data_IF_429197905468
#
_entry.id   IF_429197905468
#
_cell.length_a   1.000
_cell.length_b   1.000
_cell.length_c   1.000
_cell.angle_alpha   90.00
_cell.angle_beta   90.00
_cell.angle_gamma   90.00
#
_symmetry.space_group_name_H-M   'P 1'
#
loop_
_entity.id
_entity.type
_entity.pdbx_description
1 polymer ?
#
# COMPACT_ATOMS: atom_id res chain seq x y z
N UNK A 1 -9.83 10.29 -4.32
CA UNK A 1 -9.10 10.47 -2.99
C UNK A 1 -8.00 11.02 -3.14
N UNK A 2 -7.28 11.65 -2.54
CA UNK A 2 -6.12 12.40 -3.16
C UNK A 2 -4.76 11.94 -3.74
N UNK A 3 -3.92 10.50 -3.23
CA UNK A 3 -3.42 9.72 -3.93
C UNK A 3 -3.84 9.00 -5.25
N UNK A 4 -5.15 8.54 -5.66
CA UNK A 4 -5.54 8.73 -6.91
C UNK A 4 -5.83 9.84 -7.82
N UNK A 5 -5.21 11.16 -7.80
CA UNK A 5 -5.09 11.89 -8.05
C UNK A 5 -4.15 11.75 -9.41
N UNK A 6 -4.28 12.81 -10.88
CA UNK A 6 -3.15 12.84 -11.25
C UNK A 6 -2.15 13.72 -11.05
N UNK A 7 -2.85 14.84 -9.93
CA UNK A 7 -1.31 15.84 -9.40
C UNK A 7 -0.92 15.28 -8.19
N UNK A 8 -0.79 13.78 -7.99
CA UNK A 8 -0.45 13.17 -6.87
C UNK A 8 1.27 12.91 -7.38
N UNK A 9 1.72 14.14 -6.92
CA UNK A 9 3.64 14.20 -7.27
C UNK A 9 4.07 13.01 -6.36
N UNK A 10 4.79 11.99 -6.84
CA UNK A 10 5.65 10.94 -6.27
C UNK A 10 6.80 11.02 -5.82
N UNK A 11 7.65 12.08 -6.76
CA UNK A 11 8.90 12.79 -6.74
C UNK A 11 8.56 13.56 -5.67
N UNK A 12 7.44 14.45 -4.94
CA UNK A 12 7.29 15.48 -4.16
C UNK A 12 7.74 14.57 -2.50
N UNK A 13 9.33 15.44 -2.08
CA UNK A 13 9.39 14.55 -0.80
C UNK A 13 8.62 14.46 0.27
N UNK A 14 7.51 15.22 0.63
CA UNK A 14 6.34 15.37 2.05
C UNK A 14 5.46 14.47 1.61
N UNK A 15 5.35 14.41 -0.12
CA UNK A 15 4.25 13.58 -0.14
C UNK A 15 5.13 11.81 -0.04
N UNK A 16 6.36 11.60 -0.35
CA UNK A 16 7.21 10.32 -0.01
C UNK A 16 7.54 10.47 1.60
N UNK A 17 7.41 11.26 2.15
CA UNK A 17 7.70 11.24 3.46
C UNK A 17 6.09 10.67 4.34
N UNK A 18 5.27 11.33 3.86
CA UNK A 18 3.39 10.65 4.41
C UNK A 18 3.08 9.77 3.90
N UNK A 19 3.75 9.06 2.65
CA UNK A 19 3.30 7.87 2.10
C UNK A 19 4.28 6.76 3.08
N UNK A 20 5.45 7.14 3.41
CA UNK A 20 6.45 6.22 4.35
C UNK A 20 5.68 6.29 4.86
N UNK A 21 5.30 7.35 6.11
CA UNK A 21 4.48 7.21 7.52
C UNK A 21 3.06 6.48 7.81
N UNK A 22 2.38 6.54 6.36
CA UNK A 22 1.14 5.70 6.05
C UNK A 22 1.16 4.29 6.08
N UNK A 23 2.84 3.72 5.41
CA UNK A 23 3.72 2.58 4.94
C UNK A 23 3.70 1.55 6.23
N UNK A 24 4.37 2.65 7.10
CA UNK A 24 4.43 2.32 8.49
C UNK A 24 3.16 1.85 9.62
N UNK A 25 2.38 2.86 9.46
CA UNK A 25 1.13 2.58 9.91
C UNK A 25 0.65 1.43 9.59
N UNK A 26 0.41 0.63 8.14
CA UNK A 26 -0.10 0.03 7.61
C UNK A 26 0.67 -1.81 8.13
N UNK A 27 1.91 -1.31 7.73
CA UNK A 27 2.53 -2.73 8.25
C UNK A 27 2.72 -2.82 10.08
N UNK A 28 2.23 -1.97 10.87
CA UNK A 28 2.10 -1.86 12.47
C UNK A 28 0.65 -2.95 12.70
N UNK A 29 -0.31 -2.62 12.28
CA UNK A 29 -1.57 -2.58 11.58
C UNK A 29 -1.42 -4.21 11.59
N UNK A 30 -0.44 -4.83 10.47
CA UNK A 30 -0.34 -6.26 10.16
C UNK A 30 0.16 -6.97 11.01
N UNK A 31 1.17 -6.25 11.84
CA UNK A 31 1.89 -7.19 12.75
C UNK A 31 1.14 -7.45 14.34
N UNK A 32 0.10 -6.58 14.33
CA UNK A 32 -0.98 -6.19 15.32
C UNK A 32 -2.19 -7.74 15.34
N UNK A 33 -2.73 -7.34 14.07
CA UNK A 33 -3.80 -8.13 14.05
C UNK A 33 -3.52 -9.19 12.67
N UNK A 34 -2.39 -9.75 12.29
CA UNK A 34 -2.22 -10.89 11.44
C UNK A 34 -2.53 -11.17 10.00
N UNK A 35 -3.21 -11.91 10.19
CA UNK A 35 -4.69 -12.32 8.77
C UNK A 35 -5.40 -11.69 8.95
N UNK A 36 -5.91 -10.91 9.76
CA UNK A 36 -7.53 -10.32 9.33
C UNK A 36 -7.25 -9.05 8.87
N UNK A 37 -5.99 -8.36 8.89
CA UNK A 37 -5.40 -7.67 8.01
C UNK A 37 -5.30 -7.65 7.01
N UNK A 38 -4.88 -9.17 6.08
CA UNK A 38 -4.48 -9.57 4.80
C UNK A 38 -5.63 -9.94 4.53
N UNK A 39 -6.84 -10.59 5.00
CA UNK A 39 -8.09 -10.98 4.70
C UNK A 39 -8.83 -9.31 4.32
N UNK A 40 -8.74 -8.75 5.58
CA UNK A 40 -9.65 -7.61 5.06
C UNK A 40 -9.24 -6.38 3.82
N UNK A 41 -7.77 -6.66 3.29
CA UNK A 41 -7.23 -5.96 2.15
C UNK A 41 -7.63 -6.77 0.88
N UNK A 42 -7.45 -7.82 1.42
CA UNK A 42 -8.55 -8.35 0.01
C UNK A 42 -9.70 -8.53 -0.41
N UNK A 43 -10.22 -7.87 0.48
CA UNK A 43 -12.11 -8.19 0.60
C UNK A 43 -11.74 -6.41 -0.13
N UNK A 44 -11.46 -5.46 0.70
CA UNK A 44 -11.25 -3.79 0.61
C UNK A 44 -10.71 -3.49 -0.75
N UNK A 45 -9.47 -3.70 -1.17
CA UNK A 45 -8.67 -3.62 -2.04
C UNK A 45 -9.56 -3.73 -4.07
N UNK A 46 -10.17 -4.80 -3.74
CA UNK A 46 -11.30 -5.14 -5.31
C UNK A 46 -12.41 -3.98 -5.20
N UNK A 47 -12.90 -3.45 -4.09
CA UNK A 47 -14.05 -3.08 -3.58
C UNK A 47 -13.24 -1.34 -4.19
N UNK A 48 -12.46 -1.04 -4.45
CA UNK A 48 -12.09 0.44 -5.11
C UNK A 48 -11.14 -0.01 -6.21
N UNK A 49 -11.57 -0.82 -6.75
CA UNK A 49 -10.91 -1.25 -8.24
C UNK A 49 -9.45 -1.34 -8.37
N UNK A 50 -8.82 -1.85 -7.65
CA UNK A 50 -7.47 -2.59 -7.64
C UNK A 50 -7.77 -3.80 -8.45
N UNK A 51 -6.95 -4.12 -9.22
CA UNK A 51 -6.80 -5.55 -9.92
C UNK A 51 -6.32 -6.63 -8.74
N UNK A 52 -6.71 -7.46 -9.27
CA UNK A 52 -6.41 -9.15 -8.44
C UNK A 52 -5.02 -9.39 -8.01
N UNK A 53 -4.44 -8.99 -9.30
CA UNK A 53 -2.84 -9.07 -9.13
C UNK A 53 -1.86 -8.11 -8.25
N UNK A 54 -2.28 -6.69 -8.50
CA UNK A 54 -1.34 -5.54 -7.44
C UNK A 54 -1.94 -6.08 -5.85
N UNK A 55 -3.68 -6.32 -5.84
CA UNK A 55 -3.83 -6.75 -4.30
C UNK A 55 -2.98 -7.81 -3.37
N UNK A 56 -2.58 -8.82 -4.32
CA UNK A 56 -2.16 -10.21 -4.31
C UNK A 56 -0.74 -9.81 -3.94
N UNK A 57 -0.08 -8.57 -4.34
CA UNK A 57 1.21 -8.04 -4.43
C UNK A 57 1.58 -7.80 -3.30
N UNK A 58 0.66 -7.04 -3.10
CA UNK A 58 0.08 -6.14 -1.91
C UNK A 58 0.69 -7.01 -0.64
N UNK A 59 -0.20 -8.17 -0.47
CA UNK A 59 -0.32 -8.83 0.68
C UNK A 59 0.59 -9.55 0.65
N UNK A 60 1.75 -9.93 -0.70
CA UNK A 60 2.67 -10.86 -0.26
C UNK A 60 3.62 -9.80 0.35
N UNK A 61 3.84 -8.52 -0.23
CA UNK A 61 4.96 -7.70 -0.08
C UNK A 61 4.90 -7.51 2.07
N UNK A 62 3.49 -7.26 1.97
CA UNK A 62 3.12 -6.69 3.59
C UNK A 62 3.62 -8.15 4.75
N UNK A 63 3.53 -9.18 4.04
CA UNK A 63 4.00 -10.13 4.96
C UNK A 63 5.88 -10.28 5.31
N UNK A 64 6.18 -9.63 4.32
CA UNK A 64 7.85 -9.47 4.91
C UNK A 64 8.21 -8.89 5.63
N UNK A 65 9.32 -9.72 6.32
CA UNK A 65 10.28 -9.05 7.53
C UNK A 65 10.71 -7.32 7.45
N UNK A 66 11.42 -7.49 5.95
CA UNK A 66 11.77 -6.04 5.59
C UNK A 66 11.06 -4.65 5.17
N UNK A 67 10.87 -4.26 6.10
CA UNK A 67 9.71 -2.90 6.31
C UNK A 67 9.95 -2.12 4.64
N UNK A 68 11.44 -2.13 4.68
CA UNK A 68 12.26 -1.30 3.74
C UNK A 68 11.68 -1.58 2.24
N UNK A 69 11.29 -2.85 1.90
CA UNK A 69 10.45 -3.76 0.61
C UNK A 69 9.05 -3.05 0.40
N UNK A 70 8.42 -3.17 1.74
CA UNK A 70 7.18 -2.44 1.99
C UNK A 70 7.22 -1.01 1.44
N UNK A 71 7.75 -0.18 1.80
CA UNK A 71 7.61 0.99 1.51
C UNK A 71 7.90 1.50 0.01
N UNK A 72 9.56 0.79 -0.65
CA UNK A 72 9.20 1.06 -1.51
C UNK A 72 8.69 -0.23 -2.53
N UNK A 73 7.88 -0.72 -2.33
CA UNK A 73 6.58 -1.38 -3.36
C UNK A 73 5.63 -0.37 -3.57
N UNK A 74 5.21 0.20 -2.03
CA UNK A 74 4.04 1.36 -1.69
C UNK A 74 3.67 2.44 -2.77
N UNK A 75 5.65 2.92 -3.12
CA UNK A 75 5.12 3.46 -4.24
C UNK A 75 4.58 3.16 -5.80
N UNK A 76 5.52 1.53 -6.25
CA UNK A 76 4.83 1.35 -7.29
C UNK A 76 3.58 0.75 -7.19
N UNK A 77 2.70 0.34 -5.97
CA UNK A 77 1.50 -0.08 -6.00
C UNK A 77 0.98 1.66 -6.49
N UNK A 78 1.03 2.21 -6.01
CA UNK A 78 0.13 3.98 -5.85
C UNK A 78 0.35 4.62 -7.37
N UNK A 79 1.58 4.02 -8.63
CA UNK A 79 1.71 4.10 -9.73
C UNK A 79 0.98 2.88 -10.71
N UNK A 80 1.07 1.96 -9.76
CA UNK A 80 -0.14 0.93 -10.83
C UNK A 80 -1.86 1.08 -10.54
N UNK A 81 -2.26 1.33 -9.41
CA UNK A 81 -3.29 1.68 -8.99
C UNK A 81 -4.17 3.04 -8.76
N UNK A 82 -3.36 4.03 -9.81
CA UNK A 82 -3.81 5.15 -10.42
C UNK A 82 -4.85 4.58 -11.94
N UNK A 83 -6.07 4.76 -11.36
CA UNK A 83 -6.81 4.66 -12.60
C UNK A 83 -6.30 5.99 -13.70
#
# INVERSE_FOLDING_TARGET
>A
MAPLKPTFDLSDAQTVLTLSECTLTLHMIHLKRGPECIQFLQEYLPSLQVSAEITQELCQVLQQPDVKVLKNYMKVFFQQARL
#
